data_IF_021160066029
#
_entry.id   IF_021160066029
#
_cell.length_a   1.000
_cell.length_b   1.000
_cell.length_c   1.000
_cell.angle_alpha   90.00
_cell.angle_beta   90.00
_cell.angle_gamma   90.00
#
_symmetry.space_group_name_H-M   'P 1'
#
loop_
_entity.id
_entity.type
_entity.pdbx_description
1 polymer ?
#
# COMPACT_ATOMS: atom_id res chain seq x y z
N UNK A 1 -0.20 27.13 -11.51
CA UNK A 1 0.67 28.04 -10.31
C UNK A 1 1.09 26.93 -8.76
N UNK A 2 2.48 26.27 -8.57
CA UNK A 2 3.14 25.75 -7.96
C UNK A 2 2.65 26.42 -6.44
N UNK A 3 1.97 25.69 -6.17
CA UNK A 3 2.01 26.05 -4.23
C UNK A 3 2.85 25.95 -3.60
N UNK A 4 3.74 25.13 -4.08
CA UNK A 4 4.78 24.53 -3.49
C UNK A 4 5.72 24.92 -2.44
N UNK A 5 5.41 26.69 -2.80
CA UNK A 5 6.40 27.95 -2.29
C UNK A 5 5.85 28.38 -1.23
N UNK A 6 4.13 28.28 -0.47
CA UNK A 6 3.86 29.24 0.43
C UNK A 6 4.13 28.05 1.57
N UNK A 7 4.64 28.75 2.57
CA UNK A 7 4.75 28.44 3.81
C UNK A 7 3.42 28.46 4.52
N UNK A 8 2.35 27.57 4.81
CA UNK A 8 0.90 27.51 5.29
C UNK A 8 1.32 27.96 6.99
N UNK A 9 1.05 29.11 7.45
CA UNK A 9 0.37 28.90 8.55
C UNK A 9 -0.87 29.12 8.82
N UNK A 10 -1.48 27.73 9.40
CA UNK A 10 -2.54 28.05 9.29
C UNK A 10 -3.92 27.55 8.18
N UNK A 11 -5.28 27.53 8.87
CA UNK A 11 -6.32 26.95 7.98
C UNK A 11 -6.61 28.37 6.92
N UNK A 12 -6.80 28.97 7.43
CA UNK A 12 -7.00 30.08 7.04
C UNK A 12 -6.58 30.80 5.54
N UNK A 13 -5.15 30.87 5.10
CA UNK A 13 -4.99 30.45 3.76
C UNK A 13 -4.90 29.34 2.71
N UNK A 14 -5.20 28.34 3.55
CA UNK A 14 -5.64 27.01 2.95
C UNK A 14 -7.13 27.58 2.48
N UNK A 15 -7.74 28.03 2.92
CA UNK A 15 -9.35 28.26 2.54
C UNK A 15 -9.29 29.35 1.50
N UNK A 16 -8.41 30.40 1.45
CA UNK A 16 -8.50 31.48 0.31
C UNK A 16 -8.40 30.87 -1.14
N UNK A 17 -7.29 29.22 -1.41
CA UNK A 17 -7.31 29.01 -2.28
C UNK A 17 -8.36 27.87 -2.92
N UNK A 18 -8.81 27.63 -1.90
CA UNK A 18 -10.03 26.43 -2.21
C UNK A 18 -11.28 27.32 -3.60
N UNK A 19 -11.61 28.42 -3.34
CA UNK A 19 -12.40 28.64 -4.41
C UNK A 19 -11.97 28.94 -5.89
N UNK A 20 -10.79 29.92 -5.68
CA UNK A 20 -10.41 30.41 -7.18
C UNK A 20 -9.34 28.80 -7.78
N UNK A 21 -8.83 27.88 -6.99
CA UNK A 21 -7.72 27.00 -7.68
C UNK A 21 -8.11 25.34 -7.93
N UNK A 22 -9.24 25.13 -7.01
CA UNK A 22 -9.14 23.75 -6.83
C UNK A 22 -9.63 23.08 -8.13
N UNK A 23 -10.24 23.83 -8.65
CA UNK A 23 -10.82 23.16 -10.15
C UNK A 23 -10.21 23.30 -11.07
N UNK A 24 -8.70 23.75 -10.87
CA UNK A 24 -7.67 23.92 -12.05
C UNK A 24 -6.49 23.25 -11.74
N UNK A 25 -6.68 22.64 -10.22
CA UNK A 25 -4.86 22.27 -9.50
C UNK A 25 -5.14 20.74 -10.05
N UNK A 26 -3.63 20.69 -10.43
CA UNK A 26 -3.17 19.39 -11.32
C UNK A 26 -2.62 18.20 -10.26
N UNK A 27 -1.41 19.62 -9.71
CA UNK A 27 -0.41 18.91 -9.22
C UNK A 27 -0.54 19.18 -7.51
N UNK A 28 -0.22 18.74 -6.42
CA UNK A 28 -0.29 19.24 -4.80
C UNK A 28 1.29 19.03 -4.40
N UNK A 29 2.01 19.32 -3.96
CA UNK A 29 2.89 19.00 -2.74
C UNK A 29 2.75 20.04 -1.53
N UNK A 30 1.89 18.93 -0.68
CA UNK A 30 1.76 18.65 1.05
C UNK A 30 2.79 18.49 1.49
N UNK A 31 4.31 17.36 1.59
CA UNK A 31 5.18 17.27 1.82
C UNK A 31 5.79 17.23 3.28
N UNK A 32 5.56 18.58 3.46
CA UNK A 32 5.64 19.73 4.71
C UNK A 32 4.75 19.88 5.76
N UNK A 33 3.46 19.60 5.12
CA UNK A 33 2.21 19.72 6.08
C UNK A 33 2.61 18.97 7.81
N UNK A 34 2.38 19.13 8.01
CA UNK A 34 2.44 18.37 9.84
C UNK A 34 1.11 16.99 9.90
N UNK A 35 1.20 16.54 11.00
CA UNK A 35 -0.09 15.33 11.05
C UNK A 35 -0.64 15.62 11.52
N UNK A 36 -1.44 16.74 12.06
CA UNK A 36 -2.04 18.00 12.59
C UNK A 36 -3.16 18.40 11.14
N UNK A 37 -2.35 18.73 10.34
CA UNK A 37 -3.25 19.02 9.10
C UNK A 37 -2.96 18.04 7.73
N UNK A 38 -3.42 16.78 8.80
CA UNK A 38 -4.00 15.73 7.59
C UNK A 38 -5.31 15.90 6.96
N UNK A 39 -6.19 16.59 7.55
CA UNK A 39 -7.48 17.14 7.23
C UNK A 39 -7.66 17.84 6.08
N UNK A 40 -5.88 18.36 5.73
CA UNK A 40 -6.25 19.59 4.47
C UNK A 40 -5.87 18.74 3.04
N UNK A 41 -5.48 17.28 3.79
CA UNK A 41 -5.49 16.40 2.36
C UNK A 41 -6.47 15.68 1.78
N UNK A 42 -7.26 15.54 2.81
CA UNK A 42 -8.34 14.83 2.31
C UNK A 42 -9.33 15.92 2.33
N UNK A 43 -9.40 17.30 2.27
CA UNK A 43 -10.05 18.31 1.52
C UNK A 43 -9.59 18.80 0.24
N UNK A 44 -8.31 18.59 -0.02
CA UNK A 44 -7.87 18.90 -1.23
C UNK A 44 -8.11 17.42 -2.34
N UNK A 45 -8.45 16.18 -1.58
CA UNK A 45 -8.97 15.00 -2.53
C UNK A 45 -10.21 14.53 -2.89
N UNK A 46 -11.11 15.34 -1.72
CA UNK A 46 -12.21 15.55 -1.86
C UNK A 46 -12.83 16.84 -2.37
N UNK A 47 -12.04 17.79 -3.15
CA UNK A 47 -12.07 18.99 -3.80
C UNK A 47 -11.62 19.43 -5.28
N UNK A 48 -10.70 18.68 -5.54
CA UNK A 48 -9.73 19.21 -6.65
C UNK A 48 -10.37 17.84 -7.64
N UNK A 49 -11.11 18.19 -8.67
CA UNK A 49 -11.27 17.11 -9.68
C UNK A 49 -10.57 16.88 -10.67
N UNK A 50 -9.59 17.95 -11.15
CA UNK A 50 -8.61 17.74 -12.21
C UNK A 50 -7.02 17.10 -11.37
N UNK A 51 -7.13 16.82 -9.85
CA UNK A 51 -5.78 16.46 -9.70
C UNK A 51 -5.16 14.86 -10.04
N UNK A 52 -4.14 15.05 -10.66
CA UNK A 52 -3.49 14.25 -10.87
C UNK A 52 -1.92 13.83 -10.04
N UNK A 53 -1.54 14.53 -9.66
CA UNK A 53 -0.34 14.01 -8.77
C UNK A 53 -0.35 15.10 -7.45
N UNK A 54 -0.41 13.54 -6.66
CA UNK A 54 -0.22 14.18 -4.86
C UNK A 54 1.09 13.69 -4.27
N UNK A 55 1.37 14.83 -3.73
CA UNK A 55 2.27 14.59 -2.87
C UNK A 55 2.47 15.62 -1.13
N UNK A 56 2.06 15.31 -0.33
CA UNK A 56 1.49 15.04 0.85
C UNK A 56 2.73 14.11 1.93
N UNK A 57 2.33 14.73 3.05
CA UNK A 57 3.10 13.67 4.41
C UNK A 57 2.62 13.19 4.92
N UNK A 58 1.45 12.97 5.77
CA UNK A 58 0.62 11.69 5.82
C UNK A 58 -1.18 11.64 5.71
N UNK A 59 -1.54 11.13 4.77
CA UNK A 59 -2.89 10.81 5.30
C UNK A 59 -3.54 9.94 6.75
N UNK A 60 -4.28 10.72 6.95
CA UNK A 60 -4.81 10.11 8.07
C UNK A 60 -6.27 9.20 8.13
N UNK A 61 -6.20 7.70 7.92
CA UNK A 61 -7.35 7.20 7.72
C UNK A 61 -8.73 7.09 8.86
N UNK A 62 -8.63 7.91 10.56
CA UNK A 62 -9.56 7.93 10.89
C UNK A 62 -10.38 9.27 10.52
N UNK A 63 -9.36 10.15 9.72
CA UNK A 63 -10.08 11.70 9.16
C UNK A 63 -10.91 11.20 7.79
N UNK A 64 -10.35 10.25 7.16
CA UNK A 64 -11.34 9.53 5.74
C UNK A 64 -12.49 8.82 6.13
N UNK A 65 -12.43 8.02 7.25
CA UNK A 65 -13.30 7.36 7.54
C UNK A 65 -14.63 8.30 8.54
N UNK A 66 -14.37 9.37 8.81
CA UNK A 66 -15.25 10.58 9.62
C UNK A 66 -15.89 10.88 8.78
N UNK A 67 -15.42 12.04 7.74
CA UNK A 67 -15.40 12.42 6.92
C UNK A 67 -16.89 12.18 5.70
N UNK A 68 -16.60 10.64 5.33
CA UNK A 68 -17.17 9.99 4.53
C UNK A 68 -17.52 10.66 2.81
N UNK A 69 -16.61 11.74 2.67
CA UNK A 69 -16.60 12.60 1.42
C UNK A 69 -15.99 11.62 0.35
N UNK A 70 -16.47 11.76 -0.90
CA UNK A 70 -15.34 10.72 -1.84
C UNK A 70 -14.61 11.65 -2.45
N UNK A 71 -13.46 11.38 -2.73
CA UNK A 71 -12.73 11.64 -3.50
C UNK A 71 -12.92 12.20 -4.97
N UNK A 72 -13.12 13.55 -5.29
CA UNK A 72 -12.84 13.76 -6.60
C UNK A 72 -12.14 13.68 -7.64
N UNK A 73 -10.80 13.53 -7.04
CA UNK A 73 -9.79 13.50 -8.31
C UNK A 73 -9.90 12.25 -8.86
N UNK A 74 -10.44 11.92 -9.61
CA UNK A 74 -10.84 10.59 -10.28
C UNK A 74 -9.76 10.91 -11.61
N UNK A 75 -8.95 11.48 -11.92
CA UNK A 75 -8.12 11.52 -13.12
C UNK A 75 -6.82 11.07 -11.82
N UNK A 76 -6.82 10.94 -10.85
CA UNK A 76 -5.22 10.92 -10.54
C UNK A 76 -4.03 9.92 -10.57
N UNK A 77 -3.40 10.11 -11.05
CA UNK A 77 -2.65 9.15 -11.26
C UNK A 77 -1.31 8.86 -10.47
N UNK A 78 -1.03 9.42 -9.47
CA UNK A 78 0.15 9.67 -8.76
C UNK A 78 -0.28 9.49 -7.19
N UNK A 79 -0.24 9.24 -6.28
CA UNK A 79 -0.15 8.89 -4.97
C UNK A 79 1.19 8.48 -4.18
N UNK A 80 1.73 9.25 -3.39
CA UNK A 80 2.84 9.11 -3.25
C UNK A 80 2.97 9.42 -1.39
N UNK A 81 1.96 9.15 -0.96
CA UNK A 81 1.62 9.07 0.67
C UNK A 81 1.77 8.23 2.04
N UNK A 82 2.32 8.56 2.94
CA UNK A 82 2.42 7.60 3.97
C UNK A 82 0.82 7.38 3.86
N UNK A 83 -0.28 6.24 4.41
CA UNK A 83 -1.22 6.68 5.11
C UNK A 83 -1.09 6.11 6.37
N UNK A 84 -1.78 6.39 7.36
CA UNK A 84 -1.22 5.98 8.46
C UNK A 84 -2.92 5.50 9.40
N UNK A 85 -2.92 4.36 10.09
CA UNK A 85 -4.38 4.25 10.62
C UNK A 85 -3.74 3.92 12.03
N UNK A 86 -5.08 3.58 12.60
CA UNK A 86 -4.75 4.33 14.42
C UNK A 86 -4.15 2.43 14.87
N UNK A 87 -3.22 2.74 15.77
CA UNK A 87 -2.85 1.79 16.43
C UNK A 87 -3.18 1.36 17.75
N UNK A 88 -3.75 -0.06 18.23
CA UNK A 88 -4.22 -0.38 19.35
C UNK A 88 -3.11 0.68 20.65
N UNK A 89 -3.78 1.70 21.37
CA UNK A 89 -3.60 2.28 23.05
C UNK A 89 -3.64 1.15 23.83
N UNK A 90 -2.40 1.34 25.08
CA UNK A 90 -2.21 0.10 25.43
C UNK A 90 -3.47 -0.20 26.87
N UNK A 91 -3.82 -1.40 26.87
CA UNK A 91 -5.22 -1.54 27.58
C UNK A 91 -6.67 -1.72 26.74
N UNK A 92 -6.79 -1.49 25.69
CA UNK A 92 -7.84 -1.73 24.99
C UNK A 92 -8.55 -2.83 24.50
N UNK A 93 -9.29 -3.24 24.16
CA UNK A 93 -9.92 -4.45 23.39
C UNK A 93 -9.37 -4.75 22.30
N UNK A 94 -8.57 -5.20 22.01
CA UNK A 94 -7.32 -5.80 20.82
C UNK A 94 -8.79 -6.40 19.74
N UNK A 95 -10.06 -6.86 20.23
CA UNK A 95 -11.17 -7.30 18.90
C UNK A 95 -11.93 -5.63 18.50
N UNK A 96 -12.18 -4.97 19.43
CA UNK A 96 -12.73 -4.01 18.77
C UNK A 96 -11.41 -3.17 17.68
N UNK A 97 -10.48 -2.81 18.30
CA UNK A 97 -9.18 -2.14 17.77
C UNK A 97 -8.41 -3.00 16.36
N UNK A 98 -9.76 -4.32 16.07
CA UNK A 98 -8.77 -5.36 14.62
C UNK A 98 -10.07 -4.63 13.73
N UNK A 99 -11.26 -4.63 14.44
CA UNK A 99 -12.58 -3.72 13.84
C UNK A 99 -12.34 -2.69 12.96
N UNK A 100 -11.96 -1.48 14.26
CA UNK A 100 -11.45 -0.37 13.66
C UNK A 100 -10.89 -0.30 12.80
N UNK A 101 -9.59 -0.70 13.27
CA UNK A 101 -8.17 -0.66 11.76
C UNK A 101 -8.89 -1.19 10.45
N UNK A 102 -9.44 -2.41 10.64
CA UNK A 102 -10.49 -2.91 9.74
C UNK A 102 -10.90 -1.96 8.65
N UNK A 103 -11.98 -1.66 9.34
CA UNK A 103 -13.38 -0.17 9.02
C UNK A 103 -12.52 1.01 8.40
N UNK A 104 -11.57 1.44 9.22
CA UNK A 104 -10.37 2.42 8.59
C UNK A 104 -9.70 2.15 7.39
N UNK A 105 -8.94 0.75 7.10
CA UNK A 105 -8.45 0.29 6.16
C UNK A 105 -9.51 -0.06 4.72
N UNK A 106 -10.42 -0.19 5.01
CA UNK A 106 -11.78 -0.93 3.89
C UNK A 106 -12.20 0.65 3.19
N UNK A 107 -12.32 1.87 4.43
CA UNK A 107 -12.81 3.24 4.18
C UNK A 107 -11.68 3.95 2.71
N UNK A 108 -10.54 3.84 3.12
CA UNK A 108 -8.98 3.65 2.36
C UNK A 108 -9.32 2.91 1.11
N UNK A 109 -9.15 1.95 0.82
CA UNK A 109 -9.05 0.99 0.08
C UNK A 109 -10.56 1.29 -0.88
N UNK A 110 -11.66 1.88 -0.60
CA UNK A 110 -13.15 1.99 -0.96
C UNK A 110 -12.56 3.37 -2.03
N UNK A 111 -11.75 4.22 -1.36
CA UNK A 111 -11.40 5.31 -1.99
C UNK A 111 -10.29 5.32 -3.15
N UNK A 112 -9.50 4.84 -2.63
CA UNK A 112 -8.57 4.22 -3.80
C UNK A 112 -9.01 3.56 -4.82
N UNK A 113 -9.97 2.70 -4.98
CA UNK A 113 -10.42 1.55 -5.94
C UNK A 113 -11.55 2.59 -7.02
N UNK A 114 -12.03 3.95 -6.47
CA UNK A 114 -11.99 4.86 -7.32
C UNK A 114 -11.09 5.29 -8.38
N UNK A 115 -9.95 5.70 -8.32
CA UNK A 115 -9.04 6.26 -8.86
C UNK A 115 -8.51 5.41 -9.69
N UNK A 116 -9.30 5.32 -11.21
CA UNK A 116 -9.32 4.33 -12.34
C UNK A 116 -8.18 4.76 -13.24
N UNK A 117 -7.49 6.20 -12.96
CA UNK A 117 -6.67 6.35 -13.76
C UNK A 117 -5.14 6.15 -12.66
N UNK A 118 -4.75 5.80 -11.39
CA UNK A 118 -3.99 5.64 -10.56
C UNK A 118 -2.74 4.33 -11.09
N UNK A 119 -1.66 5.14 -11.34
CA UNK A 119 -0.40 4.45 -12.19
C UNK A 119 0.98 4.25 -11.00
N UNK A 120 1.01 5.19 -10.11
CA UNK A 120 1.88 5.01 -8.97
C UNK A 120 1.26 5.13 -7.29
N UNK A 121 0.99 4.00 -6.54
CA UNK A 121 0.87 4.63 -5.31
C UNK A 121 2.01 4.33 -4.88
N UNK A 122 2.68 5.12 -3.83
CA UNK A 122 3.83 5.07 -2.92
C UNK A 122 3.28 5.05 -1.36
N UNK A 123 3.16 4.29 -0.53
CA UNK A 123 2.68 4.45 1.02
C UNK A 123 4.36 4.56 1.87
N UNK A 124 5.06 4.68 0.91
CA UNK A 124 6.48 5.27 1.62
C UNK A 124 6.86 6.95 1.94
N UNK A 125 6.97 7.16 3.31
CA UNK A 125 7.00 8.81 3.80
C UNK A 125 8.33 9.13 3.00
N UNK A 126 8.10 10.05 2.29
CA UNK A 126 9.27 10.60 1.87
C UNK A 126 10.48 11.28 2.78
N UNK A 127 10.62 11.60 3.79
CA UNK A 127 11.43 11.87 4.81
C UNK A 127 10.89 10.93 6.14
N UNK A 128 12.36 10.76 6.50
CA UNK A 128 13.07 10.04 7.78
C UNK A 128 12.37 10.56 8.68
N UNK A 129 10.89 11.22 9.07
CA UNK A 129 10.35 12.01 10.11
C UNK A 129 9.66 10.60 11.05
N UNK A 130 9.76 10.52 11.96
CA UNK A 130 9.49 9.21 12.49
C UNK A 130 7.96 9.17 11.94
N UNK A 131 7.26 8.38 11.74
CA UNK A 131 5.51 7.87 11.96
C UNK A 131 5.79 8.25 12.91
N UNK A 132 4.14 8.80 13.29
CA UNK A 132 3.51 9.28 14.65
C UNK A 132 3.35 8.07 15.43
N UNK A 133 4.52 8.07 16.83
CA UNK A 133 4.72 7.14 17.34
C UNK A 133 3.11 6.80 18.11
N UNK A 134 2.52 5.27 17.23
CA UNK A 134 1.64 4.88 18.03
C UNK A 134 0.60 4.89 16.80
N UNK A 135 1.13 4.63 15.15
CA UNK A 135 0.58 4.77 14.09
C UNK A 135 0.65 3.81 13.16
N UNK A 136 0.31 2.82 12.23
CA UNK A 136 0.45 1.89 11.59
C UNK A 136 0.35 2.13 10.18
N UNK A 137 1.24 1.54 9.09
CA UNK A 137 1.07 2.18 7.87
C UNK A 137 -0.48 1.12 7.57
N UNK A 138 -1.15 1.48 6.32
CA UNK A 138 -1.90 0.87 5.83
C UNK A 138 -1.42 -0.51 5.18
N UNK A 139 -2.18 -1.79 5.52
CA UNK A 139 -1.88 -2.94 5.53
C UNK A 139 -2.45 -3.52 4.19
N UNK A 140 -1.62 -4.19 3.63
CA UNK A 140 -2.22 -4.64 2.49
C UNK A 140 -2.28 -6.19 2.48
N UNK A 141 -3.78 -6.34 2.80
CA UNK A 141 -4.23 -8.12 3.23
C UNK A 141 -5.44 -8.02 2.55
N UNK A 142 -6.16 -9.35 2.64
CA UNK A 142 -7.77 -9.16 1.62
C UNK A 142 -8.27 -8.82 2.97
N UNK A 143 -8.34 -9.10 4.15
CA UNK A 143 -9.07 -9.32 5.06
C UNK A 143 -9.29 -7.48 5.68
N UNK A 144 -8.32 -6.82 5.27
CA UNK A 144 -7.67 -5.37 5.68
C UNK A 144 -9.05 -4.76 4.25
N UNK A 145 -9.11 -4.84 2.92
CA UNK A 145 -10.36 -4.55 2.14
C UNK A 145 -8.91 -4.50 0.72
N UNK A 146 -7.96 -5.57 0.47
CA UNK A 146 -7.32 -4.87 0.13
C UNK A 146 -7.59 -5.55 -1.82
N UNK A 147 -8.77 -6.27 -1.65
CA UNK A 147 -9.76 -7.00 -2.24
C UNK A 147 -10.31 -5.76 -3.39
N UNK A 148 -10.88 -4.68 -2.86
CA UNK A 148 -11.39 -4.20 -3.05
C UNK A 148 -10.75 -3.48 -4.23
N UNK A 149 -9.48 -3.63 -4.33
CA UNK A 149 -8.32 -2.80 -5.61
C UNK A 149 -8.36 -3.28 -6.65
N UNK A 150 -9.13 -4.63 -7.12
CA UNK A 150 -9.80 -5.78 -7.84
C UNK A 150 -9.87 -4.56 -9.37
N UNK A 151 -10.72 -3.71 -8.99
CA UNK A 151 -11.00 -2.57 -10.42
C UNK A 151 -9.95 -1.74 -10.66
N UNK A 152 -8.72 -1.38 -10.29
CA UNK A 152 -8.12 -0.73 -10.68
C UNK A 152 -7.56 -1.18 -11.97
N UNK A 153 -7.83 -0.84 -12.75
CA UNK A 153 -6.86 -1.23 -14.45
C UNK A 153 -5.50 -0.82 -15.18
N UNK A 154 -4.89 0.26 -14.19
CA UNK A 154 -3.48 1.14 -14.68
C UNK A 154 -2.28 0.82 -13.56
N UNK A 155 -2.74 0.25 -12.47
CA UNK A 155 -1.89 0.27 -11.05
C UNK A 155 -0.36 0.01 -11.72
N UNK A 156 0.71 0.29 -12.23
CA UNK A 156 2.08 0.00 -12.53
C UNK A 156 2.89 0.26 -11.76
N UNK A 157 3.05 0.34 -10.26
CA UNK A 157 4.18 0.90 -9.24
C UNK A 157 3.27 0.82 -8.31
N UNK A 158 3.66 -0.20 -7.27
CA UNK A 158 3.50 -0.15 -5.63
C UNK A 158 5.05 -0.03 -5.22
N UNK A 159 4.82 0.95 -3.99
CA UNK A 159 6.18 1.34 -3.48
C UNK A 159 5.59 1.08 -1.93
N UNK A 160 6.07 0.57 -1.08
CA UNK A 160 5.75 -0.06 0.33
C UNK A 160 7.32 0.66 1.16
N UNK A 161 6.60 1.47 2.42
CA UNK A 161 7.75 1.88 3.40
C UNK A 161 7.96 1.23 4.40
N UNK A 162 8.08 -0.13 4.84
CA UNK A 162 8.18 -1.31 5.54
C UNK A 162 7.62 -2.30 5.09
N UNK A 163 8.71 -3.81 5.14
CA UNK A 163 7.69 -4.80 5.00
C UNK A 163 6.54 -5.20 5.37
N UNK A 164 5.75 -5.13 4.84
CA UNK A 164 4.33 -5.91 5.19
C UNK A 164 4.03 -7.39 5.49
N UNK A 165 3.29 -8.15 6.58
CA UNK A 165 3.03 -9.04 6.39
C UNK A 165 1.95 -9.54 5.81
N UNK A 166 2.11 -10.70 5.05
CA UNK A 166 0.92 -10.92 3.56
C UNK A 166 1.24 -12.54 3.76
N UNK A 167 -0.06 -13.36 4.11
CA UNK A 167 0.10 -14.46 3.74
C UNK A 167 -0.04 -14.97 2.04
N UNK A 168 -0.01 -16.10 2.25
CA UNK A 168 0.09 -16.59 0.35
C UNK A 168 -1.03 -16.38 -0.20
N UNK A 169 -2.33 -16.15 0.06
CA UNK A 169 -3.53 -16.13 -0.64
C UNK A 169 -3.53 -14.66 -1.42
N UNK A 170 -3.11 -13.75 0.16
CA UNK A 170 -3.07 -12.04 -0.23
C UNK A 170 -1.76 -12.22 -1.63
N UNK A 171 -1.11 -12.90 -1.78
CA UNK A 171 -0.09 -12.92 -2.98
C UNK A 171 -0.30 -13.29 -3.91
N UNK A 172 -1.17 -14.76 -4.04
CA UNK A 172 -1.65 -14.73 -5.42
C UNK A 172 -3.02 -14.09 -5.47
N UNK A 173 -3.59 -13.19 -4.91
CA UNK A 173 -4.15 -12.51 -5.38
C UNK A 173 -3.75 -11.42 -6.13
N UNK A 174 -3.05 -10.70 -5.75
CA UNK A 174 -2.32 -9.43 -5.99
C UNK A 174 -1.85 -10.34 -7.64
N UNK A 175 -0.84 -11.24 -7.31
CA UNK A 175 -0.72 -11.95 -8.88
C UNK A 175 -1.54 -12.06 -9.82
N UNK A 176 -2.63 -12.56 -9.53
CA UNK A 176 -4.03 -12.77 -10.19
C UNK A 176 -4.67 -11.62 -10.51
N UNK A 177 -4.81 -10.38 -10.01
CA UNK A 177 -5.82 -9.19 -9.96
C UNK A 177 -4.82 -7.89 -10.54
N UNK A 178 -3.72 -7.95 -10.23
CA UNK A 178 -2.97 -6.87 -10.31
C UNK A 178 -2.27 -7.29 -11.85
N UNK A 179 -2.58 -6.89 -13.11
CA UNK A 179 -1.65 -7.55 -14.47
C UNK A 179 -1.27 -6.73 -14.67
N UNK A 180 -1.41 -5.44 -14.00
CA UNK A 180 -0.61 -4.05 -14.79
C UNK A 180 0.52 -3.57 -13.70
N UNK A 181 0.53 -4.51 -12.93
CA UNK A 181 1.78 -3.90 -11.96
C UNK A 181 3.15 -4.61 -12.89
N UNK A 182 4.22 -3.58 -12.43
CA UNK A 182 5.52 -4.17 -12.87
C UNK A 182 6.10 -4.26 -11.73
N UNK A 183 6.36 -3.57 -10.95
CA UNK A 183 6.61 -3.16 -9.85
C UNK A 183 6.74 -2.71 -8.41
N UNK A 184 6.99 -3.84 -7.75
CA UNK A 184 6.60 -3.92 -5.80
C UNK A 184 7.96 -3.40 -5.92
N UNK A 185 8.57 -2.12 -4.50
CA UNK A 185 9.13 -1.90 -3.99
C UNK A 185 8.70 -2.36 -2.97
N UNK A 186 9.57 -2.14 -1.66
CA UNK A 186 9.68 -2.43 -0.37
C UNK A 186 9.80 -3.97 -0.03
N UNK A 187 8.79 -4.42 0.95
CA UNK A 187 9.32 -6.46 1.25
C UNK A 187 8.23 -6.41 1.58
N UNK A 188 7.70 -8.13 1.84
CA UNK A 188 6.65 -8.86 1.94
C UNK A 188 7.15 -10.03 2.31
N UNK A 189 6.47 -10.24 3.80
CA UNK A 189 7.14 -11.48 4.80
C UNK A 189 5.60 -11.97 5.29
N UNK A 190 6.36 -13.50 5.30
CA UNK A 190 5.05 -14.25 5.85
C UNK A 190 4.84 -14.28 7.03
N UNK A 191 3.47 -14.31 8.09
CA UNK A 191 3.39 -14.05 9.14
C UNK A 191 3.89 -15.08 10.34
N UNK A 192 4.43 -15.94 9.73
CA UNK A 192 5.20 -16.91 10.60
C UNK A 192 6.44 -16.21 11.16
N UNK A 193 7.10 -15.62 10.44
CA UNK A 193 8.57 -14.40 10.22
C UNK A 193 8.43 -13.66 10.96
N UNK A 194 7.32 -12.80 10.37
CA UNK A 194 7.20 -11.32 10.33
C UNK A 194 7.87 -10.46 12.28
N UNK A 195 7.74 -11.43 13.37
CA UNK A 195 8.08 -11.02 14.89
C UNK A 195 9.12 -10.67 15.63
N UNK A 196 10.17 -11.33 14.89
CA UNK A 196 10.97 -10.65 15.36
C UNK A 196 12.67 -10.18 14.64
N UNK A 197 12.00 -10.78 12.98
CA UNK A 197 13.18 -9.54 12.26
C UNK A 197 12.62 -8.81 11.39
N UNK A 198 11.46 -8.39 11.71
CA UNK A 198 10.74 -7.37 10.38
C UNK A 198 11.24 -6.11 10.81
N UNK A 199 11.87 -5.89 11.94
CA UNK A 199 12.20 -4.34 12.59
C UNK A 199 13.32 -4.21 12.17
N UNK A 200 14.31 -4.84 11.72
CA UNK A 200 15.60 -4.68 11.30
C UNK A 200 15.84 -4.24 10.10
N UNK A 201 15.09 -4.98 9.31
CA UNK A 201 15.80 -4.55 7.39
C UNK A 201 14.08 -4.51 7.02
N UNK A 202 14.43 -3.51 6.40
CA UNK A 202 12.90 -2.61 5.86
C UNK A 202 12.53 -3.34 4.74
N UNK A 203 13.40 -3.83 4.10
CA UNK A 203 12.92 -4.65 2.70
C UNK A 203 13.18 -6.07 2.34
N UNK A 204 12.82 -6.89 3.65
CA UNK A 204 13.13 -8.15 3.94
C UNK A 204 11.95 -8.72 2.88
N UNK A 205 12.31 -9.37 2.13
CA UNK A 205 11.05 -10.36 1.15
C UNK A 205 11.14 -11.62 1.48
N UNK A 206 9.86 -12.44 1.69
CA UNK A 206 9.92 -13.89 2.00
C UNK A 206 9.89 -14.29 0.24
N UNK A 207 11.19 -15.28 0.30
CA UNK A 207 11.25 -15.92 -1.11
C UNK A 207 9.88 -16.30 -1.83
N UNK A 208 8.72 -17.07 -1.41
CA UNK A 208 7.82 -17.59 -1.68
C UNK A 208 6.74 -16.14 -2.78
N UNK A 209 7.07 -15.35 -1.69
CA UNK A 209 6.10 -14.51 -2.21
C UNK A 209 6.69 -13.57 -3.52
N UNK A 210 7.84 -13.50 -3.18
CA UNK A 210 9.07 -13.13 -4.10
C UNK A 210 8.90 -13.94 -5.69
N UNK A 211 8.82 -15.13 -5.37
CA UNK A 211 8.54 -16.10 -6.33
C UNK A 211 7.32 -16.24 -7.13
N UNK A 212 6.62 -15.74 -6.82
CA UNK A 212 5.14 -15.60 -6.91
C UNK A 212 4.52 -14.82 -7.87
N UNK A 213 5.53 -13.55 -7.25
CA UNK A 213 5.19 -11.95 -8.11
C UNK A 213 5.86 -12.35 -9.28
N UNK A 214 7.14 -12.48 -9.19
CA UNK A 214 8.15 -12.55 -10.31
C UNK A 214 7.76 -13.73 -11.45
N UNK A 215 7.47 -14.81 -10.94
CA UNK A 215 6.28 -15.74 -11.71
C UNK A 215 5.47 -15.03 -12.92
N UNK A 216 4.66 -13.45 -12.42
CA UNK A 216 3.74 -12.99 -13.04
C UNK A 216 4.00 -11.38 -13.75
N UNK A 217 5.58 -11.40 -14.03
CA UNK A 217 6.29 -10.45 -14.41
C UNK A 217 5.84 -9.32 -13.50
N UNK A 218 5.93 -9.51 -12.38
CA UNK A 218 6.21 -8.57 -11.60
C UNK A 218 7.60 -8.42 -10.65
N UNK A 219 8.63 -6.72 -11.32
CA UNK A 219 10.06 -6.46 -10.41
C UNK A 219 9.74 -6.64 -8.83
N UNK A 220 10.81 -7.24 -8.32
CA UNK A 220 10.82 -6.74 -6.96
C UNK A 220 12.07 -5.85 -6.40
N UNK A 221 12.34 -5.09 -7.11
CA UNK A 221 13.62 -4.28 -7.32
C UNK A 221 13.81 -3.88 -5.59
N UNK A 222 14.87 -3.28 -4.59
CA UNK A 222 15.57 -3.54 -3.90
C UNK A 222 15.19 -4.44 -3.12
N UNK A 223 14.89 -5.54 -3.40
CA UNK A 223 15.15 -6.42 -2.39
C UNK A 223 15.80 -7.01 -1.39
N UNK A 224 15.46 -7.16 -0.25
CA UNK A 224 16.68 -8.25 0.29
C UNK A 224 16.06 -9.29 0.65
N UNK A 225 16.95 -10.46 0.15
CA UNK A 225 16.30 -11.92 0.38
C UNK A 225 16.67 -12.23 1.93
N UNK A 226 15.87 -13.45 2.45
CA UNK A 226 16.57 -14.09 3.68
C UNK A 226 18.13 -15.07 2.98
N UNK A 227 19.20 -14.70 3.84
CA UNK A 227 20.11 -15.25 3.78
C UNK A 227 20.23 -16.93 3.03
N UNK A 228 19.30 -17.86 3.33
CA UNK A 228 19.25 -18.71 3.00
C UNK A 228 18.31 -18.94 1.29
N UNK A 229 17.93 -17.96 0.85
CA UNK A 229 17.51 -17.41 -0.55
C UNK A 229 19.11 -17.05 -1.14
N UNK A 230 19.97 -16.54 -0.77
CA UNK A 230 21.53 -16.38 -1.44
C UNK A 230 22.04 -17.27 -1.51
N UNK A 231 21.59 -18.81 -0.89
CA UNK A 231 22.34 -19.50 -0.56
C UNK A 231 21.68 -20.64 -1.58
N UNK A 232 20.66 -20.84 -1.83
CA UNK A 232 19.84 -21.21 -2.70
C UNK A 232 19.66 -20.86 -4.22
N UNK A 233 19.64 -19.41 -4.34
CA UNK A 233 19.69 -18.86 -5.33
C UNK A 233 22.02 -18.99 -6.28
N UNK A 234 22.65 -19.33 -5.22
CA UNK A 234 23.49 -19.22 -5.70
C UNK A 234 23.98 -20.77 -6.10
N UNK A 235 22.98 -21.37 -5.75
CA UNK A 235 23.23 -23.03 -5.62
C UNK A 235 22.63 -23.24 -7.09
N UNK A 236 21.30 -22.70 -7.12
CA UNK A 236 20.70 -22.99 -9.03
C UNK A 236 21.04 -22.12 -9.61
N UNK A 237 21.85 -21.22 -9.20
CA UNK A 237 22.49 -20.27 -10.26
C UNK A 237 23.80 -20.91 -11.12
N UNK A 238 24.55 -21.64 -9.75
CA UNK A 238 25.41 -22.56 -10.59
C UNK A 238 25.38 -23.63 -11.29
N UNK A 239 23.78 -23.92 -11.36
CA UNK A 239 23.16 -25.16 -12.32
C UNK A 239 22.49 -24.56 -13.58
N UNK A 240 22.20 -23.06 -13.64
CA UNK A 240 21.66 -22.60 -14.46
C UNK A 240 19.60 -22.70 -13.87
N UNK A 241 18.92 -21.22 -14.18
CA UNK A 241 17.71 -20.92 -13.60
C UNK A 241 16.59 -22.12 -13.86
N UNK A 242 16.44 -23.01 -13.70
CA UNK A 242 15.27 -23.51 -14.24
C UNK A 242 14.17 -22.57 -15.07
N UNK A 243 14.14 -22.96 -16.39
CA UNK A 243 12.71 -22.74 -17.23
C UNK A 243 11.57 -23.02 -16.28
N UNK A 244 10.60 -21.44 -16.55
CA UNK A 244 9.15 -21.84 -15.93
C UNK A 244 8.47 -22.50 -16.03
N UNK A 245 8.75 -23.46 -16.81
CA UNK A 245 7.45 -24.44 -17.62
C UNK A 245 7.61 -25.87 -16.52
N UNK A 246 8.97 -25.94 -16.41
CA UNK A 246 9.11 -27.36 -15.03
C UNK A 246 8.07 -27.22 -13.81
N UNK A 247 7.63 -26.05 -13.75
CA UNK A 247 7.43 -25.85 -12.18
C UNK A 247 4.96 -25.63 -12.12
N UNK A 248 4.51 -26.23 -13.37
CA UNK A 248 3.39 -26.12 -13.45
C UNK A 248 2.21 -27.49 -13.36
N UNK A 249 3.50 -28.76 -12.53
CA UNK A 249 2.77 -29.62 -12.10
C UNK A 249 2.47 -29.90 -10.73
N UNK A 250 2.14 -29.20 -9.78
CA UNK A 250 1.83 -29.41 -8.04
C UNK A 250 0.35 -30.12 -8.62
N UNK A 251 0.55 -31.72 -8.84
CA UNK A 251 -0.31 -33.18 -8.65
C UNK A 251 -1.01 -32.17 -7.54
N UNK A 252 -2.96 -31.93 -7.71
CA UNK A 252 -3.22 -32.44 -7.20
C UNK A 252 -3.76 -33.54 -6.44
N UNK A 253 -3.53 -33.99 -5.30
CA UNK A 253 -3.66 -35.30 -4.80
C UNK A 253 -5.38 -35.13 -4.53
N UNK A 254 -5.71 -36.45 -5.14
CA UNK A 254 -7.28 -36.95 -5.11
C UNK A 254 -7.36 -37.27 -3.54
N UNK A 255 -8.19 -35.93 -3.21
CA UNK A 255 -8.88 -36.09 -1.54
C UNK A 255 -9.76 -37.25 -1.69
N UNK A 256 -9.14 -38.31 -0.96
CA UNK A 256 -9.79 -39.52 -0.67
C UNK A 256 -11.36 -38.94 -0.31
N UNK A 257 -12.43 -39.02 -0.24
CA UNK A 257 -13.50 -39.32 -0.13
C UNK A 257 -14.38 -40.38 0.80
N UNK A 258 -13.64 -40.23 1.61
CA UNK A 258 -14.73 -41.40 2.74
C UNK A 258 -15.79 -41.48 3.07
N UNK A 259 -16.65 -41.73 2.62
CA UNK A 259 -18.31 -41.90 2.33
C UNK A 259 -18.26 -42.80 3.67
N UNK A 260 -18.88 -41.96 4.66
CA UNK A 260 -19.69 -42.70 5.64
C UNK A 260 -20.92 -43.14 5.59
N UNK A 261 -21.42 -44.75 5.75
CA UNK A 261 -22.91 -44.99 5.27
C UNK A 261 -23.52 -44.57 6.94
#
# INVERSE_FOLDING_TARGET
>A
MNISDVPFIGAEPFQMLKEPHFQTLQEVNLSFLTTEQGYMLQDVLASCPSLEIVEAFVLDAAAVQEDKRPWACLGLKEFTKAIEVTKEPPGESQVLMREQKQEQSRAIYAQLARLENLQYLSLKPRRWCSVSFGKESLSLRLEMGLDLLTAQTPLEVLHLYKSQNMDRNDILWMAKNWTNVRMVDGGLLSGRKAGKRAFKDKYLWDYEHARILNSHGVETLESVYEDAYLDEVRHLLGKGWPESDDLVHVEEEPGDLEETD
#
